data_IF_888539881617
#
_entry.id   IF_888539881617
#
_cell.length_a   1.000
_cell.length_b   1.000
_cell.length_c   1.000
_cell.angle_alpha   90.00
_cell.angle_beta   90.00
_cell.angle_gamma   90.00
#
_symmetry.space_group_name_H-M   'P 1'
#
loop_
_entity.id
_entity.type
_entity.pdbx_description
1 polymer ?
#
# COMPACT_ATOMS: atom_id res chain seq x y z
N UNK A 1 -17.19 57.25 -49.83
CA UNK A 1 -16.26 56.71 -49.15
C UNK A 1 -16.61 56.09 -48.03
N UNK A 2 -17.44 54.93 -48.04
CA UNK A 2 -17.60 54.19 -46.29
C UNK A 2 -16.61 53.30 -46.15
N UNK A 3 -15.64 53.61 -44.79
CA UNK A 3 -14.48 53.17 -43.69
C UNK A 3 -15.47 51.71 -43.93
N UNK A 4 -14.85 50.21 -44.08
CA UNK A 4 -15.02 49.24 -43.50
C UNK A 4 -14.48 49.02 -41.95
N UNK A 5 -14.78 48.74 -41.14
CA UNK A 5 -14.09 48.68 -40.01
C UNK A 5 -14.14 47.14 -39.83
N UNK A 6 -13.31 46.19 -39.86
CA UNK A 6 -12.93 45.13 -39.59
C UNK A 6 -12.82 44.91 -38.09
N UNK A 7 -13.79 44.19 -37.48
CA UNK A 7 -13.31 43.35 -36.01
C UNK A 7 -12.88 42.13 -36.21
N UNK A 8 -12.09 42.10 -35.58
CA UNK A 8 -11.28 40.81 -35.30
C UNK A 8 -11.41 39.96 -33.69
N UNK A 9 -12.75 39.06 -34.39
CA UNK A 9 -12.64 38.22 -33.02
C UNK A 9 -11.19 37.07 -32.51
N UNK A 10 -11.24 37.49 -31.48
CA UNK A 10 -9.85 36.57 -30.54
C UNK A 10 -10.69 35.38 -30.37
N UNK A 11 -10.83 34.32 -30.66
CA UNK A 11 -11.53 33.45 -29.66
C UNK A 11 -10.11 32.37 -28.88
N UNK A 12 -10.22 32.97 -27.77
CA UNK A 12 -8.99 31.97 -26.60
C UNK A 12 -10.36 30.81 -26.64
N UNK A 13 -9.11 30.04 -26.93
CA UNK A 13 -9.08 28.39 -26.81
C UNK A 13 -8.33 28.14 -24.95
N UNK A 14 -9.64 28.17 -24.39
CA UNK A 14 -9.32 27.75 -22.88
C UNK A 14 -8.75 26.15 -23.07
N UNK A 15 -7.97 25.72 -22.99
CA UNK A 15 -7.24 24.19 -22.56
C UNK A 15 -7.58 23.84 -21.30
N UNK A 16 -8.85 23.34 -20.78
CA UNK A 16 -8.80 22.68 -19.62
C UNK A 16 -8.16 21.82 -19.85
N UNK A 17 -6.76 22.02 -19.23
CA UNK A 17 -6.22 20.46 -18.68
C UNK A 17 -6.77 20.28 -17.85
N UNK A 18 -7.60 18.95 -18.23
CA UNK A 18 -8.00 18.03 -17.43
C UNK A 18 -6.69 17.89 -16.27
N UNK A 19 -6.22 18.06 -15.30
CA UNK A 19 -5.45 17.26 -14.57
C UNK A 19 -6.28 15.53 -13.31
N UNK A 20 -5.22 14.89 -14.09
CA UNK A 20 -5.51 13.23 -14.13
C UNK A 20 -4.90 13.53 -12.70
N UNK A 21 -6.15 13.41 -11.84
CA UNK A 21 -6.20 12.18 -10.40
C UNK A 21 -5.14 11.31 -10.01
N UNK A 22 -3.64 11.54 -10.14
CA UNK A 22 -3.47 10.60 -9.53
C UNK A 22 -3.46 9.72 -8.09
N UNK A 23 -3.04 8.29 -7.92
CA UNK A 23 -3.75 8.72 -6.33
C UNK A 23 -2.96 7.05 -6.02
N UNK A 24 -2.88 6.79 -4.30
CA UNK A 24 -1.56 6.02 -3.69
C UNK A 24 -2.52 4.83 -3.73
N UNK A 25 -3.27 4.47 -3.13
CA UNK A 25 -4.16 3.20 -4.32
C UNK A 25 -4.51 3.56 -5.32
N UNK A 26 -3.76 3.36 -6.47
CA UNK A 26 -3.55 3.76 -7.82
C UNK A 26 -5.41 3.57 -8.51
N UNK A 27 -6.17 4.92 -8.99
CA UNK A 27 -7.44 5.17 -8.91
C UNK A 27 -7.33 4.02 -10.69
N UNK A 28 -8.37 2.77 -11.15
CA UNK A 28 -8.13 2.76 -11.92
C UNK A 28 -9.16 1.12 -11.99
N UNK A 29 -8.80 0.47 -13.44
CA UNK A 29 -9.44 -0.83 -13.23
C UNK A 29 -8.34 -1.81 -12.15
N UNK A 30 -9.17 -2.59 -11.51
CA UNK A 30 -9.41 -3.61 -10.56
C UNK A 30 -7.89 -4.86 -11.93
N UNK A 31 -6.83 -4.47 -10.96
CA UNK A 31 -5.71 -5.61 -11.63
C UNK A 31 -5.51 -6.62 -10.79
N UNK A 32 -4.30 -7.32 -10.34
CA UNK A 32 -3.77 -8.48 -9.48
C UNK A 32 -3.75 -8.03 -8.21
N UNK A 33 -4.36 -8.74 -7.12
CA UNK A 33 -3.78 -9.10 -5.61
C UNK A 33 -2.44 -9.66 -5.78
N UNK A 34 -1.73 -8.86 -5.18
CA UNK A 34 -0.04 -9.58 -4.54
C UNK A 34 -0.11 -9.68 -3.58
N UNK A 35 0.66 -10.56 -2.56
CA UNK A 35 0.74 -10.73 -1.52
C UNK A 35 2.13 -11.38 -1.30
N UNK A 36 2.75 -12.21 0.21
CA UNK A 36 3.84 -12.90 0.42
C UNK A 36 3.16 -14.10 0.59
N UNK A 37 4.13 -15.35 0.57
CA UNK A 37 3.11 -16.84 0.97
C UNK A 37 4.76 -17.22 1.70
N UNK A 38 4.78 -18.26 2.55
CA UNK A 38 5.61 -19.00 2.63
C UNK A 38 5.78 -19.64 1.29
N UNK A 39 7.00 -20.78 1.38
CA UNK A 39 7.01 -21.48 0.02
C UNK A 39 8.20 -22.58 0.50
N UNK A 40 7.67 -23.39 1.81
CA UNK A 40 8.59 -24.62 1.62
C UNK A 40 9.64 -24.05 3.32
N UNK A 41 10.87 -24.40 2.54
CA UNK A 41 12.04 -23.92 3.75
C UNK A 41 12.70 -22.82 2.97
N UNK A 42 11.98 -22.39 1.96
CA UNK A 42 12.89 -21.52 0.93
C UNK A 42 12.48 -20.05 1.61
N UNK A 43 11.57 -19.90 2.18
CA UNK A 43 10.82 -18.82 2.58
C UNK A 43 9.94 -17.87 2.21
N UNK A 44 9.71 -16.76 2.41
CA UNK A 44 8.20 -16.15 1.93
C UNK A 44 8.57 -16.05 0.58
N UNK A 45 7.54 -16.00 -0.72
CA UNK A 45 7.37 -15.52 -1.99
C UNK A 45 6.66 -14.69 -2.15
N UNK A 46 6.75 -13.57 -3.53
CA UNK A 46 5.45 -12.93 -3.64
C UNK A 46 4.71 -13.90 -5.08
N UNK A 47 3.46 -13.85 -4.47
CA UNK A 47 2.64 -14.31 -5.34
C UNK A 47 1.21 -12.92 -5.76
N UNK A 48 0.93 -13.32 -7.08
CA UNK A 48 -0.10 -12.97 -7.85
C UNK A 48 -1.01 -13.69 -7.90
N UNK A 49 -3.13 -13.40 -7.29
CA UNK A 49 -3.99 -13.64 -7.94
C UNK A 49 -5.37 -12.76 -8.75
N UNK A 50 -6.05 -13.34 -9.15
CA UNK A 50 -6.86 -12.41 -10.02
C UNK A 50 -7.64 -12.29 -8.81
N UNK A 51 -8.82 -10.84 -9.17
CA UNK A 51 -9.82 -10.28 -8.04
C UNK A 51 -10.79 -10.90 -7.85
N UNK A 52 -11.07 -11.64 -8.56
CA UNK A 52 -11.55 -13.47 -8.42
C UNK A 52 -11.29 -14.86 -7.99
N UNK A 53 -10.06 -13.91 -7.01
CA UNK A 53 -9.42 -15.35 -6.48
C UNK A 53 -8.80 -16.56 -7.45
N UNK A 54 -9.13 -16.53 -8.76
CA UNK A 54 -8.62 -17.39 -9.68
C UNK A 54 -6.90 -17.05 -10.04
N UNK A 55 -6.48 -18.14 -10.65
CA UNK A 55 -5.29 -18.23 -11.29
C UNK A 55 -3.62 -17.31 -10.47
N UNK A 56 -4.01 -18.16 -9.63
CA UNK A 56 -2.78 -18.04 -9.00
C UNK A 56 -1.49 -18.69 -9.05
N UNK A 57 -0.59 -17.31 -9.10
CA UNK A 57 1.02 -17.42 -9.69
C UNK A 57 1.95 -16.97 -8.99
N UNK A 58 3.21 -17.78 -8.85
CA UNK A 58 4.46 -17.93 -8.02
C UNK A 58 4.92 -16.31 -9.02
N UNK A 59 5.26 -15.17 -8.53
CA UNK A 59 5.70 -13.98 -8.89
C UNK A 59 7.73 -14.00 -9.02
N UNK A 60 8.01 -14.36 -7.67
CA UNK A 60 9.29 -14.14 -7.26
C UNK A 60 9.78 -16.08 -7.08
N UNK A 61 11.01 -16.17 -7.29
CA UNK A 61 11.71 -17.37 -7.24
C UNK A 61 13.32 -16.92 -6.56
N UNK A 62 13.29 -16.30 -5.50
CA UNK A 62 14.43 -16.06 -4.57
C UNK A 62 15.30 -16.92 -3.64
N UNK A 63 16.66 -17.07 -3.74
CA UNK A 63 17.37 -17.52 -2.95
C UNK A 63 17.51 -17.07 -1.22
N UNK A 64 15.88 -17.51 -0.83
CA UNK A 64 15.71 -16.37 0.60
C UNK A 64 14.15 -15.85 0.58
N UNK A 65 14.16 -14.45 1.14
CA UNK A 65 13.15 -13.95 1.30
C UNK A 65 12.77 -13.19 0.50
N UNK A 66 11.36 -13.13 -0.41
CA UNK A 66 10.82 -11.80 -0.85
C UNK A 66 9.54 -11.56 -0.04
N UNK A 67 8.90 -10.57 0.38
CA UNK A 67 8.37 -10.57 1.17
C UNK A 67 7.82 -8.69 0.99
N UNK A 68 6.30 -8.40 1.47
CA UNK A 68 6.09 -6.74 1.49
C UNK A 68 6.21 -5.80 0.31
N UNK A 69 5.15 -6.80 -0.64
CA UNK A 69 5.40 -6.47 -2.55
C UNK A 69 4.34 -4.91 -2.14
N UNK A 70 4.49 -4.10 -2.86
CA UNK A 70 3.67 -2.90 -3.21
C UNK A 70 3.77 -2.80 -4.82
N UNK A 71 2.38 -2.48 -5.65
CA UNK A 71 2.55 -2.32 -6.84
C UNK A 71 3.12 -1.41 -7.66
N UNK A 72 2.97 -1.16 -8.87
CA UNK A 72 3.45 0.04 -9.40
C UNK A 72 2.02 1.03 -9.91
N UNK A 73 2.02 2.04 -10.02
CA UNK A 73 0.71 3.01 -10.60
C UNK A 73 0.20 2.22 -11.63
N UNK A 74 1.14 2.21 -13.04
CA UNK A 74 1.00 1.51 -13.85
C UNK A 74 0.32 0.06 -14.00
N UNK A 75 1.16 -0.83 -12.89
CA UNK A 75 0.38 -2.25 -13.07
C UNK A 75 1.11 -2.99 -13.60
N UNK A 76 2.35 -2.82 -14.08
CA UNK A 76 4.05 -3.53 -14.66
C UNK A 76 4.71 -4.32 -13.90
N UNK A 77 5.24 -3.62 -12.51
CA UNK A 77 5.96 -4.04 -11.74
C UNK A 77 5.59 -4.05 -10.04
N UNK A 78 6.24 -4.69 -9.69
CA UNK A 78 6.14 -4.61 -7.71
C UNK A 78 7.35 -4.79 -7.39
N UNK A 79 7.75 -3.71 -6.07
CA UNK A 79 8.56 -3.15 -5.79
C UNK A 79 8.43 -4.64 -4.43
N UNK A 80 9.65 -4.81 -4.02
CA UNK A 80 9.55 -5.76 -2.75
C UNK A 80 10.91 -5.65 -1.72
N UNK A 81 10.71 -6.06 -0.48
CA UNK A 81 11.67 -6.52 0.26
C UNK A 81 12.52 -7.75 0.07
N UNK A 82 13.99 -7.89 -0.31
CA UNK A 82 14.38 -8.86 -0.14
C UNK A 82 15.70 -9.20 0.40
N UNK A 83 15.80 -10.62 0.87
CA UNK A 83 16.67 -10.96 2.21
C UNK A 83 16.38 -10.06 3.13
N UNK A 84 15.33 -9.53 3.92
CA UNK A 84 14.51 -8.95 5.03
C UNK A 84 15.40 -7.34 4.68
N UNK A 85 16.83 -7.00 4.36
CA UNK A 85 16.98 -5.62 3.93
C UNK A 85 17.56 -4.51 2.90
N UNK A 86 16.79 -5.76 2.29
CA UNK A 86 17.04 -4.91 0.46
C UNK A 86 15.72 -4.49 0.04
N UNK A 87 15.74 -3.56 -1.46
CA UNK A 87 14.44 -3.36 -1.99
C UNK A 87 15.34 -3.68 -3.35
N UNK A 88 14.58 -4.13 -3.71
CA UNK A 88 14.04 -5.08 -5.53
C UNK A 88 12.86 -4.87 -6.64
N UNK A 89 13.04 -4.50 -7.45
CA UNK A 89 12.07 -4.87 -8.13
C UNK A 89 11.94 -5.98 -9.50
N UNK A 90 10.59 -6.10 -9.74
CA UNK A 90 10.28 -7.11 -10.35
C UNK A 90 9.09 -6.93 -11.65
N UNK A 91 8.98 -6.92 -12.77
CA UNK A 91 7.76 -7.19 -13.48
C UNK A 91 6.74 -8.26 -12.83
N UNK A 92 5.19 -8.18 -13.47
CA UNK A 92 4.63 -8.05 -12.94
C UNK A 92 4.04 -9.59 -13.66
N UNK A 93 5.13 -10.16 -14.88
CA UNK A 93 5.26 -11.43 -15.44
C UNK A 93 6.48 -12.29 -14.23
N UNK A 94 7.24 -11.87 -13.62
CA UNK A 94 7.87 -12.65 -12.68
C UNK A 94 9.37 -12.10 -13.53
N UNK A 95 9.40 -11.37 -14.88
CA UNK A 95 10.79 -11.23 -15.10
C UNK A 95 11.53 -9.93 -14.85
N UNK A 96 12.47 -9.75 -15.10
CA UNK A 96 13.34 -8.62 -15.04
C UNK A 96 13.64 -8.56 -13.47
N UNK A 97 13.82 -9.50 -12.51
CA UNK A 97 13.87 -9.18 -10.91
C UNK A 97 15.37 -8.73 -10.99
N UNK A 98 15.59 -7.51 -9.95
CA UNK A 98 16.68 -6.66 -9.96
C UNK A 98 16.54 -6.51 -8.24
N UNK A 99 17.85 -6.52 -7.53
CA UNK A 99 17.96 -5.19 -6.66
C UNK A 99 18.22 -3.95 -6.97
N UNK A 100 17.51 -2.81 -6.27
CA UNK A 100 17.78 -2.10 -6.68
C UNK A 100 18.39 -0.82 -5.45
N UNK A 101 18.30 -1.26 -4.27
CA UNK A 101 18.67 -0.47 -3.29
C UNK A 101 19.54 -1.51 -1.55
N UNK A 102 20.24 -1.39 -1.32
CA UNK A 102 20.71 -1.84 -0.11
C UNK A 102 21.77 -1.07 0.77
N UNK A 103 22.19 -1.29 1.35
CA UNK A 103 22.64 -0.20 2.89
C UNK A 103 23.28 -1.21 3.55
N UNK A 104 24.77 -0.60 3.34
CA UNK A 104 25.55 -1.98 4.83
C UNK A 104 25.21 -1.44 6.41
N UNK A 105 25.08 -0.31 6.31
CA UNK A 105 24.88 0.32 7.97
C UNK A 105 23.38 0.11 8.08
N UNK A 106 22.30 -0.04 7.38
CA UNK A 106 21.04 0.22 7.80
C UNK A 106 20.31 -0.85 7.16
N UNK A 107 19.32 -1.74 7.40
CA UNK A 107 17.74 -2.50 6.94
C UNK A 107 16.83 -1.24 5.67
N UNK A 108 16.92 -1.48 4.89
CA UNK A 108 15.91 -0.81 3.91
C UNK A 108 14.65 -2.15 4.09
N UNK A 109 13.90 -1.72 4.06
CA UNK A 109 12.20 -2.50 3.98
C UNK A 109 10.88 -1.92 3.61
N UNK A 110 10.24 -2.51 3.36
CA UNK A 110 8.35 -1.97 3.69
C UNK A 110 8.45 -0.70 2.27
N UNK A 111 8.75 -0.79 1.05
CA UNK A 111 8.84 -0.11 0.24
C UNK A 111 7.64 -0.26 -0.02
N UNK A 112 7.12 1.34 -0.93
CA UNK A 112 5.70 1.30 -1.57
C UNK A 112 5.98 2.46 -2.61
N UNK A 113 5.38 2.38 -3.60
CA UNK A 113 5.87 3.98 -5.06
C UNK A 113 5.07 4.74 -4.78
N UNK A 114 5.46 5.98 -4.98
CA UNK A 114 4.39 7.03 -5.34
C UNK A 114 3.49 6.94 -6.18
N UNK A 115 2.37 7.98 -5.87
CA UNK A 115 1.01 7.56 -7.02
C UNK A 115 1.44 8.12 -8.29
N UNK A 116 2.70 8.82 -8.66
CA UNK A 116 3.33 9.40 -9.94
C UNK A 116 3.93 8.35 -10.11
N UNK A 117 4.43 7.02 -9.44
CA UNK A 117 5.46 6.03 -10.19
C UNK A 117 7.48 6.77 -10.41
N UNK A 118 7.27 8.22 -9.88
CA UNK A 118 8.90 9.00 -9.85
C UNK A 118 9.29 8.32 -8.69
N UNK A 119 9.02 7.67 -8.03
CA UNK A 119 9.81 7.65 -5.98
C UNK A 119 9.17 6.16 -5.68
N UNK A 120 10.06 6.00 -4.73
CA UNK A 120 9.52 4.94 -3.57
C UNK A 120 10.14 5.57 -2.40
N UNK A 121 8.54 5.32 -1.87
CA UNK A 121 9.16 5.58 -0.03
C UNK A 121 9.26 4.06 0.77
N UNK A 122 10.18 4.53 1.69
CA UNK A 122 10.40 2.75 2.08
C UNK A 122 11.45 3.19 3.73
N UNK A 123 11.28 2.18 4.38
CA UNK A 123 11.55 1.85 5.80
C UNK A 123 13.04 1.84 6.22
N UNK A 124 13.69 2.69 6.44
CA UNK A 124 15.66 2.49 6.89
C UNK A 124 15.91 2.30 8.50
N UNK A 125 15.99 1.01 8.85
CA UNK A 125 16.27 1.06 10.09
C UNK A 125 17.76 1.22 10.60
N UNK A 126 17.72 2.16 10.84
CA UNK A 126 19.64 2.44 11.09
C UNK A 126 20.13 1.57 12.37
N UNK A 127 21.29 0.74 12.11
CA UNK A 127 21.98 -0.32 13.12
C UNK A 127 22.65 0.82 14.15
N UNK A 128 23.59 1.86 13.61
CA UNK A 128 23.90 2.35 14.74
C UNK A 128 23.40 3.02 15.73
N UNK A 129 21.83 3.61 15.66
CA UNK A 129 21.39 4.06 16.87
C UNK A 129 19.48 3.66 16.64
N UNK A 130 19.63 2.43 16.20
CA UNK A 130 18.47 0.97 16.45
C UNK A 130 17.40 2.53 16.43
N UNK A 131 17.06 3.18 14.98
CA UNK A 131 15.87 4.23 14.58
C UNK A 131 15.49 3.60 13.12
N UNK A 132 14.19 3.29 13.57
CA UNK A 132 13.17 3.53 12.09
C UNK A 132 12.95 4.92 11.67
N UNK A 133 13.33 5.23 10.45
CA UNK A 133 12.93 6.52 9.51
C UNK A 133 12.49 6.44 8.41
N UNK A 134 11.86 6.78 8.17
CA UNK A 134 10.95 7.06 6.50
C UNK A 134 12.30 7.98 5.48
N UNK A 135 12.40 7.53 4.20
CA UNK A 135 13.05 7.77 3.32
C UNK A 135 12.24 7.56 2.21
N UNK A 136 12.66 8.69 0.91
CA UNK A 136 12.39 8.37 -0.47
C UNK A 136 13.24 8.23 -1.40
N UNK A 137 13.49 7.55 -2.40
CA UNK A 137 14.36 7.05 -3.45
C UNK A 137 13.69 7.32 -4.89
N UNK A 138 14.34 7.58 -5.34
CA UNK A 138 14.21 7.53 -6.96
C UNK A 138 13.50 5.85 -7.38
N UNK A 139 12.98 5.21 -8.65
CA UNK A 139 12.98 4.15 -9.60
C UNK A 139 14.11 2.77 -9.02
N UNK A 140 15.08 3.91 -9.48
CA UNK A 140 16.39 3.34 -9.72
C UNK A 140 17.63 3.49 -8.60
N UNK A 141 16.79 3.23 -7.39
CA UNK A 141 17.91 3.33 -6.20
C UNK A 141 18.64 4.79 -5.67
N UNK A 142 18.55 5.91 -6.63
CA UNK A 142 19.27 6.95 -6.71
C UNK A 142 18.64 7.91 -5.60
N UNK A 143 19.12 9.12 -5.40
CA UNK A 143 18.52 10.32 -4.98
C UNK A 143 17.47 9.87 -3.77
N UNK A 144 18.26 9.32 -3.02
CA UNK A 144 17.97 9.37 -1.62
C UNK A 144 17.65 10.40 -0.75
N UNK A 145 16.77 10.93 -0.27
CA UNK A 145 15.78 11.84 0.83
C UNK A 145 15.44 11.66 2.01
N UNK A 146 15.78 11.78 2.82
CA UNK A 146 15.08 11.75 4.68
C UNK A 146 13.77 12.40 4.52
N UNK A 147 12.58 11.93 5.21
CA UNK A 147 11.22 12.57 5.19
C UNK A 147 11.48 12.74 6.91
N UNK A 148 11.18 11.46 7.63
CA UNK A 148 10.96 11.64 9.27
C UNK A 148 11.82 10.43 9.69
N UNK A 149 11.97 10.56 10.98
CA UNK A 149 12.59 9.68 11.98
C UNK A 149 11.65 9.22 13.18
N UNK A 150 10.57 9.36 12.72
CA UNK A 150 9.53 9.70 13.80
C UNK A 150 8.28 8.17 13.22
N UNK A 151 8.76 7.86 12.10
CA UNK A 151 7.94 6.48 11.57
C UNK A 151 8.29 5.06 12.03
N UNK A 152 8.06 4.68 11.47
CA UNK A 152 7.76 2.91 11.72
C UNK A 152 7.66 2.39 10.17
N UNK A 153 6.90 0.90 9.94
CA UNK A 153 6.97 0.58 8.68
C UNK A 153 5.31 0.78 8.27
N UNK A 154 5.51 0.39 7.16
CA UNK A 154 4.53 0.92 6.18
C UNK A 154 4.49 2.24 5.99
N UNK A 155 5.04 3.18 4.86
CA UNK A 155 4.80 4.38 5.04
C UNK A 155 4.29 4.43 3.61
N UNK A 156 2.73 4.86 3.25
CA UNK A 156 2.02 4.84 1.96
C UNK A 156 2.05 6.36 1.91
N UNK A 157 2.12 6.70 0.76
CA UNK A 157 1.79 8.39 0.11
C UNK A 157 0.09 8.12 -0.12
N UNK A 158 -0.31 9.46 0.30
CA UNK A 158 -1.51 9.66 -0.10
C UNK A 158 -2.22 9.79 -1.50
N UNK A 159 -3.15 9.87 -2.17
CA UNK A 159 -3.41 9.49 -3.70
C UNK A 159 -3.14 10.48 -4.59
N UNK A 160 -3.15 11.83 -4.05
CA UNK A 160 -2.44 13.21 -4.61
C UNK A 160 -1.23 14.06 -4.23
N UNK A 161 -0.48 12.48 -3.86
CA UNK A 161 0.83 12.47 -3.43
C UNK A 161 1.52 13.80 -2.46
N UNK A 162 0.26 13.85 -1.91
CA UNK A 162 0.92 15.24 -0.88
C UNK A 162 0.93 15.17 0.57
N UNK A 163 0.73 13.91 1.03
CA UNK A 163 0.63 13.46 2.74
C UNK A 163 1.55 12.17 2.33
N UNK A 164 1.35 11.58 3.51
CA UNK A 164 1.97 10.13 4.03
C UNK A 164 1.73 9.44 5.15
N UNK A 165 1.25 8.74 5.49
CA UNK A 165 0.64 7.70 6.16
C UNK A 165 1.55 6.93 6.73
N UNK A 166 1.60 6.74 8.24
CA UNK A 166 3.14 5.55 8.43
C UNK A 166 1.94 5.17 9.81
N UNK A 167 3.15 3.96 10.33
CA UNK A 167 2.91 3.48 11.67
C UNK A 167 4.02 4.20 12.32
N UNK A 168 3.80 5.03 13.37
CA UNK A 168 4.60 5.42 14.02
C UNK A 168 5.24 4.53 15.31
N UNK A 169 6.43 5.08 15.68
CA UNK A 169 7.22 4.28 17.00
C UNK A 169 7.51 5.09 18.07
N UNK A 170 7.17 4.76 19.32
CA UNK A 170 7.64 2.80 20.02
C UNK A 170 5.95 2.71 19.98
N UNK A 171 4.49 3.65 19.68
CA UNK A 171 3.50 3.38 20.60
C UNK A 171 2.58 2.77 19.06
N UNK A 172 3.19 2.79 18.06
CA UNK A 172 2.61 1.55 17.14
C UNK A 172 0.96 2.51 16.55
N UNK A 173 1.00 3.93 17.00
CA UNK A 173 -0.30 4.32 16.63
C UNK A 173 -0.06 4.73 15.03
N UNK A 174 -1.33 4.64 14.55
CA UNK A 174 -0.87 6.03 12.81
C UNK A 174 -1.38 7.24 12.61
N UNK A 175 -0.23 7.66 11.86
CA UNK A 175 0.26 8.88 11.40
C UNK A 175 -0.13 9.09 10.28
N UNK A 176 -0.44 10.92 10.30
CA UNK A 176 -0.19 11.29 8.63
C UNK A 176 0.12 12.55 9.12
N UNK A 177 0.93 12.65 7.94
CA UNK A 177 2.04 13.92 7.58
C UNK A 177 1.93 14.77 6.39
N UNK A 178 3.07 15.67 5.88
CA UNK A 178 3.11 15.85 4.78
C UNK A 178 4.13 15.38 4.41
N UNK A 179 4.24 15.12 3.23
CA UNK A 179 5.19 14.34 2.11
C UNK A 179 6.34 14.65 2.61
N UNK A 180 6.85 16.22 2.97
CA UNK A 180 8.07 16.30 3.60
C UNK A 180 8.17 16.40 4.85
N UNK A 181 7.57 15.40 5.80
CA UNK A 181 7.75 14.87 6.78
C UNK A 181 7.11 15.83 8.03
N UNK A 182 6.61 16.81 7.43
CA UNK A 182 5.96 18.07 8.41
C UNK A 182 4.59 18.24 8.78
N UNK A 183 4.35 18.52 9.97
CA UNK A 183 2.87 18.59 10.19
C UNK A 183 2.18 17.15 10.32
N UNK A 184 2.81 16.04 11.29
CA UNK A 184 2.64 15.46 11.63
C UNK A 184 1.71 15.18 12.76
N UNK A 185 0.36 14.52 12.62
CA UNK A 185 -1.04 14.14 13.43
C UNK A 185 -1.33 13.05 13.64
N UNK A 186 -1.55 12.70 15.05
CA UNK A 186 -1.83 11.23 14.65
C UNK A 186 -3.18 10.90 14.68
N UNK A 187 -3.81 9.88 13.99
CA UNK A 187 -5.16 9.54 13.39
C UNK A 187 -5.54 8.37 13.93
N UNK A 188 -4.97 7.44 14.56
CA UNK A 188 -5.74 6.50 15.28
C UNK A 188 -6.05 7.04 17.06
N UNK A 189 -7.37 7.09 17.07
CA UNK A 189 -7.61 7.26 18.68
C UNK A 189 -6.95 6.63 19.58
N UNK A 190 -6.21 4.91 19.14
CA UNK A 190 -6.05 3.78 20.04
C UNK A 190 -4.19 3.67 19.76
N UNK A 191 -3.31 3.62 20.50
CA UNK A 191 -2.01 3.20 20.38
C UNK A 191 -1.19 2.55 19.23
N UNK A 192 -2.28 1.37 19.02
CA UNK A 192 -1.71 0.52 18.04
C UNK A 192 -2.60 -0.09 17.07
N UNK A 193 -2.28 -0.16 15.89
CA UNK A 193 -2.80 -0.68 14.78
C UNK A 193 -1.95 -2.11 14.06
N UNK A 194 -2.42 -2.48 13.07
CA UNK A 194 -1.44 -3.58 12.33
C UNK A 194 -0.30 -2.96 11.26
N UNK A 195 0.16 -3.71 10.91
CA UNK A 195 1.57 -3.22 10.54
C UNK A 195 0.84 -2.22 9.33
N UNK A 196 -0.45 -3.58 8.02
CA UNK A 196 -0.34 -2.45 6.99
C UNK A 196 -1.67 -1.83 6.83
N UNK A 197 -1.86 -0.74 6.33
CA UNK A 197 -2.76 0.39 6.27
C UNK A 197 -2.82 0.41 4.55
N UNK A 198 -3.94 1.60 4.31
CA UNK A 198 -3.77 1.91 2.96
C UNK A 198 -4.95 3.03 2.83
N UNK A 199 -4.59 4.06 1.63
CA UNK A 199 -5.55 5.44 1.29
C UNK A 199 -6.43 4.79 0.50
N UNK A 200 -7.65 5.32 0.73
CA UNK A 200 -8.44 5.03 0.00
C UNK A 200 -8.54 5.88 -1.77
N UNK A 201 -8.82 5.66 -2.63
CA UNK A 201 -8.28 6.03 -3.86
C UNK A 201 -8.65 7.81 -4.28
N UNK A 202 -9.82 7.81 -3.22
CA UNK A 202 -10.15 9.42 -2.95
C UNK A 202 -9.49 10.33 -2.37
N UNK A 203 -8.65 9.65 -1.70
CA UNK A 203 -7.73 10.85 -0.86
C UNK A 203 -8.50 10.66 0.50
N UNK A 204 -9.91 10.39 0.78
CA UNK A 204 -10.96 10.90 1.77
C UNK A 204 -10.84 9.89 2.83
N UNK A 205 -10.03 9.04 3.00
CA UNK A 205 -10.45 7.55 3.96
C UNK A 205 -8.50 7.12 3.83
N UNK A 206 -8.58 6.95 5.32
CA UNK A 206 -7.69 5.37 5.72
C UNK A 206 -8.64 4.14 5.47
N UNK A 207 -8.12 2.92 5.52
CA UNK A 207 -8.07 1.42 5.94
C UNK A 207 -7.14 1.10 6.84
N UNK A 208 -7.76 0.55 8.31
CA UNK A 208 -6.51 0.28 9.08
C UNK A 208 -7.40 -1.04 9.88
N UNK A 209 -6.30 -1.69 10.10
CA UNK A 209 -7.02 -2.69 11.28
C UNK A 209 -6.59 -2.39 12.66
N UNK A 210 -7.76 -2.37 13.52
CA UNK A 210 -7.16 -2.33 14.83
C UNK A 210 -7.12 -3.10 15.52
N UNK A 211 -5.51 -2.37 16.25
CA UNK A 211 -5.00 -3.92 17.55
C UNK A 211 -4.85 -3.20 18.23
N UNK A 212 -5.25 -2.53 19.18
CA UNK A 212 -5.27 -1.60 20.14
C UNK A 212 -5.60 -2.63 21.27
N UNK A 213 -5.92 -3.34 21.37
CA UNK A 213 -5.69 -4.70 22.39
C UNK A 213 -4.82 -5.72 21.62
N UNK A 214 -3.77 -6.22 21.37
CA UNK A 214 -2.92 -7.25 20.97
C UNK A 214 -3.22 -8.45 21.18
N UNK A 215 -3.99 -8.58 22.56
CA UNK A 215 -3.79 -10.13 23.12
C UNK A 215 -4.34 -11.30 21.62
N UNK A 216 -4.04 -12.20 21.92
CA UNK A 216 -3.70 -13.11 21.40
C UNK A 216 -5.98 -13.98 21.32
N UNK A 217 -6.12 -13.67 22.40
CA UNK A 217 -7.82 -13.58 22.77
C UNK A 217 -9.09 -12.47 22.03
N UNK A 218 -8.61 -11.41 21.50
CA UNK A 218 -9.31 -10.47 21.74
C UNK A 218 -9.04 -10.34 19.44
N UNK A 219 -10.35 -9.88 19.43
CA UNK A 219 -10.49 -9.24 17.65
C UNK A 219 -9.66 -8.15 17.32
N UNK A 220 -9.02 -8.69 16.16
CA UNK A 220 -8.60 -7.13 15.45
C UNK A 220 -9.91 -7.41 14.12
N UNK A 221 -10.22 -5.85 14.16
CA UNK A 221 -11.24 -5.54 13.22
C UNK A 221 -10.69 -4.64 12.10
N UNK A 222 -11.62 -4.23 11.31
CA UNK A 222 -11.32 -3.24 9.92
C UNK A 222 -11.95 -1.98 10.47
N UNK A 223 -11.20 -1.04 10.15
CA UNK A 223 -11.71 0.70 10.36
C UNK A 223 -11.50 1.00 9.14
N UNK A 224 -12.25 2.36 9.03
CA UNK A 224 -12.16 3.34 8.08
C UNK A 224 -11.74 4.57 8.57
N UNK A 225 -10.92 5.37 8.25
CA UNK A 225 -10.89 6.79 9.10
C UNK A 225 -10.53 7.75 8.51
N UNK A 226 -10.66 9.40 8.72
CA UNK A 226 -9.92 10.24 8.39
C UNK A 226 -8.45 10.43 7.91
N UNK A 227 -8.05 11.42 7.08
CA UNK A 227 -6.74 11.56 7.64
C UNK A 227 -6.17 12.40 8.71
N UNK A 228 -7.60 13.12 9.24
CA UNK A 228 -7.04 13.82 10.48
C UNK A 228 -7.73 13.49 11.31
N UNK A 229 -7.99 11.85 11.90
CA UNK A 229 -8.56 11.87 12.38
C UNK A 229 -9.97 10.72 13.27
N UNK A 230 -10.60 12.19 12.25
CA UNK A 230 -12.03 11.96 12.42
C UNK A 230 -12.95 10.73 11.58
N UNK A 231 -14.17 10.34 12.47
CA UNK A 231 -15.20 9.83 11.70
C UNK A 231 -14.34 8.08 11.61
N UNK A 232 -13.79 7.76 12.82
CA UNK A 232 -13.20 6.15 13.27
C UNK A 232 -14.65 4.88 13.26
N UNK A 233 -14.70 4.62 11.96
CA UNK A 233 -15.72 3.67 11.93
C UNK A 233 -15.16 2.16 11.43
N UNK A 234 -15.84 1.30 12.58
CA UNK A 234 -15.48 -0.37 12.05
C UNK A 234 -15.98 -0.67 11.38
N UNK A 235 -15.58 -1.47 9.86
CA UNK A 235 -16.57 -2.02 8.76
C UNK A 235 -16.61 -3.41 9.71
N UNK A 236 -15.94 -4.11 10.27
CA UNK A 236 -16.13 -5.24 10.74
C UNK A 236 -16.57 -5.48 12.36
N UNK A 237 -17.02 -6.58 12.80
CA UNK A 237 -17.28 -6.90 14.37
C UNK A 237 -17.14 -7.91 14.80
N UNK A 238 -15.93 -8.84 14.50
CA UNK A 238 -15.30 -10.08 14.28
C UNK A 238 -15.88 -10.44 16.20
N UNK A 239 -15.53 -11.69 16.92
CA UNK A 239 -15.75 -11.79 17.94
C UNK A 239 -14.09 -12.10 17.88
N UNK A 240 -13.88 -12.06 19.49
CA UNK A 240 -12.88 -12.41 20.36
C UNK A 240 -11.86 -13.73 19.44
N UNK A 241 -10.27 -13.58 19.25
CA UNK A 241 -9.71 -14.47 18.51
C UNK A 241 -9.73 -14.06 16.69
N UNK A 242 -10.52 -14.04 17.07
CA UNK A 242 -10.95 -13.63 15.12
C UNK A 242 -9.62 -12.42 15.19
N UNK A 243 -9.35 -12.72 13.32
CA UNK A 243 -7.94 -11.39 13.46
C UNK A 243 -7.90 -11.11 11.75
N UNK A 244 -8.87 -9.82 11.73
CA UNK A 244 -9.07 -9.29 9.88
C UNK A 244 -7.78 -8.31 9.29
N UNK A 245 -6.71 -8.60 9.21
CA UNK A 245 -5.74 -8.12 8.83
C UNK A 245 -5.91 -7.49 7.36
N UNK A 246 -5.79 -6.27 7.37
CA UNK A 246 -6.36 -5.40 5.93
C UNK A 246 -5.11 -5.29 4.98
N UNK A 247 -5.20 -5.53 3.47
CA UNK A 247 -4.13 -5.32 2.66
C UNK A 247 -4.19 -4.06 1.81
N UNK A 248 -5.36 -3.63 1.69
CA UNK A 248 -5.33 -2.07 1.04
C UNK A 248 -6.91 -2.28 0.20
N UNK A 249 -7.36 -0.85 -0.42
CA UNK A 249 -8.67 -0.99 -1.00
C UNK A 249 -7.83 -1.53 -2.82
N UNK A 250 -9.37 -1.46 -3.35
CA UNK A 250 -8.72 -1.83 -5.00
C UNK A 250 -9.18 -0.64 -5.26
N UNK A 251 -8.20 -0.55 -6.32
CA UNK A 251 -7.92 0.52 -7.43
C UNK A 251 -9.27 1.29 -7.75
N UNK A 252 -10.43 0.63 -8.23
CA UNK A 252 -11.92 1.25 -8.41
C UNK A 252 -12.69 1.81 -6.72
N UNK A 253 -11.99 1.74 -5.87
CA UNK A 253 -12.19 2.16 -4.42
C UNK A 253 -13.41 1.26 -4.11
N UNK A 254 -13.84 0.57 -4.94
CA UNK A 254 -15.15 -0.57 -4.61
C UNK A 254 -15.13 -1.55 -3.57
N UNK A 255 -13.63 -1.85 -2.72
CA UNK A 255 -13.50 -3.20 -2.00
C UNK A 255 -12.51 -2.73 -1.38
N UNK A 256 -12.12 -3.54 0.03
CA UNK A 256 -11.31 -3.63 0.62
C UNK A 256 -10.67 -4.98 0.75
N UNK A 257 -9.48 -5.29 -0.08
CA UNK A 257 -9.05 -6.68 0.46
C UNK A 257 -8.82 -6.69 1.64
N UNK A 258 -8.29 -7.88 2.76
CA UNK A 258 -7.97 -8.49 3.84
C UNK A 258 -7.48 -10.51 4.21
N UNK A 259 -6.60 -10.28 4.97
CA UNK A 259 -6.94 -11.66 5.44
C UNK A 259 -7.94 -11.31 6.93
N UNK A 260 -8.09 -12.84 6.37
CA UNK A 260 -9.27 -13.31 8.20
C UNK A 260 -8.62 -14.57 8.75
N UNK A 261 -8.53 -14.39 9.59
CA UNK A 261 -7.68 -15.70 10.78
C UNK A 261 -8.94 -15.94 11.61
N UNK A 262 -9.70 -17.53 11.42
CA UNK A 262 -10.53 -17.78 12.26
C UNK A 262 -9.95 -19.11 13.15
N UNK A 263 -10.06 -18.72 14.54
CA UNK A 263 -9.23 -20.21 15.15
C UNK A 263 -9.79 -21.38 14.96
N UNK A 264 -8.63 -21.80 14.60
CA UNK A 264 -8.67 -23.59 14.32
C UNK A 264 -9.15 -23.33 12.66
N UNK A 265 -9.04 -22.61 11.88
CA UNK A 265 -9.43 -22.54 10.07
C UNK A 265 -8.33 -21.89 9.52
N UNK A 266 -7.79 -22.35 8.18
CA UNK A 266 -7.10 -21.99 7.33
C UNK A 266 -7.42 -20.28 6.98
N UNK A 267 -6.55 -20.12 7.18
CA UNK A 267 -6.50 -17.94 6.89
C UNK A 267 -7.11 -18.15 5.45
N UNK A 268 -8.02 -17.07 5.63
CA UNK A 268 -8.70 -16.94 4.02
C UNK A 268 -8.30 -15.64 3.67
N UNK A 269 -8.11 -14.89 2.26
CA UNK A 269 -8.03 -13.94 1.18
C UNK A 269 -9.54 -13.42 1.26
N UNK A 270 -9.96 -12.08 1.74
CA UNK A 270 -11.45 -11.54 1.56
C UNK A 270 -11.34 -10.39 1.17
N UNK A 271 -12.82 -9.98 0.15
CA UNK A 271 -13.12 -8.67 0.25
C UNK A 271 -14.71 -8.13 0.52
N UNK A 272 -14.24 -6.81 1.17
CA UNK A 272 -15.65 -6.49 2.38
C UNK A 272 -16.01 -4.98 1.32
N UNK A 273 -16.93 -4.15 1.13
CA UNK A 273 -17.24 -2.98 0.26
C UNK A 273 -16.68 -1.68 1.59
N UNK A 274 -16.51 -0.24 1.20
CA UNK A 274 -16.43 0.61 2.03
C UNK A 274 -17.51 0.63 3.34
N UNK A 275 -18.43 0.45 3.01
CA UNK A 275 -19.58 0.66 3.72
C UNK A 275 -19.73 -0.62 4.73
N UNK A 276 -19.26 -1.83 4.77
CA UNK A 276 -18.85 -3.07 5.30
C UNK A 276 -19.90 -3.82 4.88
N UNK A 277 -20.19 -3.84 3.57
CA UNK A 277 -21.58 -4.90 2.57
C UNK A 277 -20.54 -5.44 2.13
N UNK A 278 -21.11 -6.59 1.89
CA UNK A 278 -20.46 -7.41 0.43
C UNK A 278 -19.31 -8.38 0.91
N UNK A 279 -19.44 -8.54 1.94
CA UNK A 279 -18.18 -9.52 2.42
C UNK A 279 -18.07 -10.78 1.85
N UNK A 280 -16.90 -11.33 1.13
CA UNK A 280 -16.52 -12.24 -0.08
C UNK A 280 -15.24 -13.12 0.10
N UNK A 281 -14.96 -14.05 0.31
CA UNK A 281 -14.05 -14.90 0.54
C UNK A 281 -13.13 -15.38 -1.16
N UNK A 282 -12.21 -14.27 -1.44
CA UNK A 282 -11.87 -14.90 -2.68
C UNK A 282 -10.60 -15.64 -2.65
N UNK A 283 -9.75 -16.37 -1.79
CA UNK A 283 -8.88 -17.47 -1.74
C UNK A 283 -8.66 -18.05 -0.86
N UNK A 284 -8.23 -19.46 -0.39
CA UNK A 284 -7.89 -20.16 0.20
C UNK A 284 -7.26 -21.21 -0.09
N UNK A 285 -5.81 -21.56 0.91
CA UNK A 285 -5.35 -22.75 0.81
C UNK A 285 -4.47 -22.78 2.13
N UNK A 286 -4.26 -24.08 2.36
CA UNK A 286 -3.51 -24.24 3.83
C UNK A 286 -2.10 -24.44 3.09
N UNK A 287 -1.37 -23.91 2.19
CA UNK A 287 0.10 -23.93 2.07
C UNK A 287 0.67 -22.43 1.69
N UNK A 288 -0.33 -22.00 0.97
CA UNK A 288 0.23 -20.64 0.17
C UNK A 288 -0.84 -19.66 1.12
N UNK A 289 -0.49 -18.90 2.30
CA UNK A 289 -1.35 -18.22 3.26
C UNK A 289 -1.09 -16.81 3.09
N UNK A 290 -1.91 -16.11 2.54
CA UNK A 290 -1.63 -14.50 1.89
C UNK A 290 -0.86 -13.88 2.85
N UNK A 291 0.24 -13.23 3.32
CA UNK A 291 0.47 -12.01 3.83
C UNK A 291 0.52 -10.54 3.41
N UNK A 292 0.49 -9.32 4.36
CA UNK A 292 0.72 -8.10 3.42
C UNK A 292 0.52 -8.08 2.00
N UNK A 293 -1.08 -7.61 2.15
CA UNK A 293 -1.52 -7.67 0.48
C UNK A 293 -1.21 -6.78 0.34
N UNK A 294 -1.65 -6.58 -1.03
CA UNK A 294 -1.88 -5.20 -2.24
C UNK A 294 -2.36 -5.16 -3.25
N UNK A 295 -3.27 -5.15 -3.79
CA UNK A 295 -4.39 -5.01 -4.60
C UNK A 295 -3.88 -3.89 -5.73
N UNK A 296 -3.26 -4.06 -6.64
CA UNK A 296 -2.55 -3.21 -7.58
C UNK A 296 -3.25 -2.91 -9.17
N UNK A 297 -3.25 -2.17 -9.73
CA UNK A 297 -4.01 -1.70 -11.19
C UNK A 297 -3.56 -2.45 -11.96
N UNK A 298 -4.57 -2.49 -12.84
CA UNK A 298 -4.77 -3.34 -13.65
C UNK A 298 -3.42 -2.74 -14.74
N UNK A 299 -2.64 -3.38 -15.47
CA UNK A 299 -1.97 -2.63 -16.50
C UNK A 299 -2.43 -2.07 -18.01
N UNK A 300 -1.98 -0.80 -17.59
CA UNK A 300 -2.45 -0.43 -19.18
C UNK A 300 -1.61 -1.06 -20.44
N UNK A 301 -2.76 -1.32 -21.43
CA UNK A 301 -2.19 -1.78 -22.64
C UNK A 301 -0.80 -0.53 -23.18
N UNK A 302 -0.07 -1.05 -23.14
CA UNK A 302 1.22 0.06 -23.97
C UNK A 302 0.79 0.39 -25.25
N UNK A 303 1.46 2.13 -24.89
CA UNK A 303 1.09 2.45 -26.12
C UNK A 303 2.55 1.98 -27.26
#
# INVERSE_FOLDING_TARGET
>A
MRKFSAITVLIALSMLAVASSVGATYPGRNGLIAFHADVGDNGPQIFAVRSNGKQLRQITDVDGVAALPDWSPDGRQIVFTVNECSIALVDADGGNLHEIASDPDACLNDANFTPDGSRIVFTRFEFAIEVEQIWSMKVDGSDRQFITNRGGPDANVSPDGRKISFKGNPDGALFVANIDGTGIVQVSPSISVTYKHDWAPDGQHLVVSDNSNPSPTEAVNIVTVRPDGSEWTYLTHYPAGYRANVGGYSPDGKWIVFRLEVPGQVPTLNRIRPDGTGLHALYQSPTIIPRFIDWGPAATPGD
#
